data_IF_142939098729
#
_entry.id   IF_142939098729
#
_cell.length_a   1.000
_cell.length_b   1.000
_cell.length_c   1.000
_cell.angle_alpha   90.00
_cell.angle_beta   90.00
_cell.angle_gamma   90.00
#
_symmetry.space_group_name_H-M   'P 1'
#
loop_
_entity.id
_entity.type
_entity.pdbx_description
1 polymer ?
#
# COMPACT_ATOMS: atom_id res chain seq x y z
N UNK A 1 16.05 -1.38 -1.48
CA UNK A 1 14.85 -2.42 -1.41
C UNK A 1 13.73 -1.80 -2.31
N UNK A 2 13.02 -2.41 -3.01
CA UNK A 2 11.88 -2.47 -4.09
C UNK A 2 10.73 -2.72 -3.56
N UNK A 3 9.68 -1.94 -3.18
CA UNK A 3 8.59 -1.97 -2.36
C UNK A 3 7.22 -1.92 -3.72
N UNK A 4 6.57 -2.79 -4.36
CA UNK A 4 5.02 -2.71 -4.81
C UNK A 4 4.33 -2.25 -3.99
N UNK A 5 3.23 -1.06 -3.87
CA UNK A 5 2.30 -0.72 -3.01
C UNK A 5 0.94 -0.90 -3.80
N UNK A 6 0.25 -1.53 -3.98
CA UNK A 6 -1.26 -1.47 -4.20
C UNK A 6 -2.33 -1.60 -3.58
N UNK A 7 -3.38 -1.12 -3.72
CA UNK A 7 -4.65 -0.44 -3.26
C UNK A 7 -6.57 -0.66 -4.07
N UNK A 8 -7.47 -1.26 -3.69
CA UNK A 8 -8.35 -1.03 -4.17
C UNK A 8 -8.35 -1.64 -5.79
N UNK A 9 -8.37 -3.10 -5.02
CA UNK A 9 -8.12 -3.97 -6.74
C UNK A 9 -9.85 -4.16 -7.04
N UNK A 10 -10.41 -4.25 -6.43
CA UNK A 10 -11.59 -4.84 -6.51
C UNK A 10 -11.87 -6.10 -7.85
N UNK A 11 -11.55 -6.89 -7.60
CA UNK A 11 -11.95 -7.74 -8.35
C UNK A 11 -10.44 -8.21 -9.33
N UNK A 12 -10.03 -7.10 -9.91
CA UNK A 12 -8.98 -7.27 -11.16
C UNK A 12 -7.91 -7.74 -10.79
N UNK A 13 -7.55 -9.26 -10.23
CA UNK A 13 -6.37 -9.75 -9.87
C UNK A 13 -5.18 -9.96 -11.68
N UNK A 14 -5.92 -9.31 -12.98
CA UNK A 14 -5.09 -9.14 -13.78
C UNK A 14 -4.00 -8.20 -13.55
N UNK A 15 -4.79 -6.83 -13.63
CA UNK A 15 -3.89 -6.16 -12.97
C UNK A 15 -3.00 -5.94 -11.75
N UNK A 16 -3.05 -6.96 -10.96
CA UNK A 16 -2.11 -6.88 -9.80
C UNK A 16 -1.12 -7.52 -10.47
N UNK A 17 -0.95 -8.48 -11.17
CA UNK A 17 -0.39 -9.40 -12.09
C UNK A 17 0.54 -8.47 -12.91
N UNK A 18 -0.21 -7.55 -13.54
CA UNK A 18 0.13 -6.79 -14.99
C UNK A 18 1.45 -6.02 -13.83
N UNK A 19 0.90 -5.23 -12.55
CA UNK A 19 1.44 -4.06 -11.94
C UNK A 19 3.03 -5.11 -11.48
N UNK A 20 3.06 -6.20 -10.83
CA UNK A 20 4.13 -7.24 -11.04
C UNK A 20 4.86 -7.42 -11.57
N UNK A 21 4.59 -7.70 -12.69
CA UNK A 21 5.06 -7.60 -14.13
C UNK A 21 6.09 -6.56 -14.71
N UNK A 22 5.39 -5.53 -14.26
CA UNK A 22 5.98 -4.36 -15.02
C UNK A 22 7.47 -4.01 -14.25
N UNK A 23 7.60 -4.12 -13.05
CA UNK A 23 8.07 -3.55 -11.77
C UNK A 23 9.19 -5.03 -11.81
N UNK A 24 10.92 -4.45 -12.11
CA UNK A 24 11.57 -5.39 -12.01
C UNK A 24 12.27 -5.19 -10.54
N UNK A 25 12.70 -6.81 -10.39
CA UNK A 25 13.17 -6.21 -8.56
C UNK A 25 12.65 -6.22 -7.39
N UNK A 26 11.41 -6.77 -7.39
CA UNK A 26 10.23 -6.39 -6.56
C UNK A 26 10.79 -6.98 -5.30
N UNK A 27 11.04 -6.58 -4.12
CA UNK A 27 11.33 -7.07 -2.77
C UNK A 27 10.18 -7.63 -2.10
N UNK A 28 9.03 -6.84 -1.96
CA UNK A 28 7.97 -6.99 -1.22
C UNK A 28 6.74 -6.18 -1.81
N UNK A 29 5.74 -6.83 -1.33
CA UNK A 29 4.08 -6.25 -1.81
C UNK A 29 3.32 -5.76 -0.67
N UNK A 30 2.97 -4.60 -0.73
CA UNK A 30 1.96 -3.78 0.41
C UNK A 30 0.80 -3.72 -0.11
N UNK A 31 0.18 -4.65 -0.03
CA UNK A 31 -1.62 -4.38 -0.49
C UNK A 31 -2.26 -4.20 0.71
N UNK A 32 -3.14 -2.81 0.10
CA UNK A 32 -3.62 -1.91 1.47
C UNK A 32 -5.41 -2.22 1.39
N UNK A 33 -5.71 -3.06 0.91
CA UNK A 33 -7.00 -3.18 1.12
C UNK A 33 -8.29 -3.46 -0.25
N UNK A 34 -9.18 -3.90 -0.07
CA UNK A 34 -10.47 -4.28 -1.10
C UNK A 34 -9.75 -4.65 -2.53
N UNK A 35 -9.96 -6.11 -1.72
CA UNK A 35 -9.35 -6.65 -3.11
C UNK A 35 -8.63 -7.89 -2.40
N UNK A 36 -8.79 -8.56 -1.10
CA UNK A 36 -8.08 -9.44 -0.03
C UNK A 36 -8.01 -10.74 -0.38
N UNK A 37 -8.82 -10.92 -1.35
CA UNK A 37 -9.02 -12.33 -2.46
C UNK A 37 -8.15 -12.71 -3.10
N UNK A 38 -7.97 -11.29 -4.20
CA UNK A 38 -7.04 -11.26 -4.88
C UNK A 38 -5.75 -11.18 -4.18
N UNK A 39 -5.12 -10.23 -3.25
CA UNK A 39 -3.84 -10.55 -2.60
C UNK A 39 -3.37 -11.87 -2.34
N UNK A 40 -4.31 -12.40 -1.39
CA UNK A 40 -4.18 -14.24 -1.04
C UNK A 40 -4.08 -14.97 -2.04
N UNK A 41 -4.69 -14.91 -3.45
CA UNK A 41 -4.44 -15.46 -4.71
C UNK A 41 -2.61 -15.21 -5.21
N UNK A 42 -2.69 -13.91 -5.31
CA UNK A 42 -1.57 -13.74 -5.46
C UNK A 42 -0.24 -14.05 -4.67
N UNK A 43 -0.43 -14.12 -3.43
CA UNK A 43 1.02 -14.79 -2.28
C UNK A 43 0.58 -16.02 -2.61
N UNK A 44 -0.29 -17.08 -2.92
CA UNK A 44 -0.05 -18.24 -3.45
C UNK A 44 0.61 -18.30 -4.54
N UNK A 45 0.31 -17.48 -5.70
CA UNK A 45 1.54 -17.99 -6.95
C UNK A 45 2.45 -17.20 -6.90
N UNK A 46 3.01 -16.75 -6.01
CA UNK A 46 4.41 -16.15 -5.93
C UNK A 46 5.19 -16.16 -4.18
N UNK A 47 5.32 -17.49 -4.67
CA UNK A 47 5.74 -18.37 -2.87
C UNK A 47 7.00 -17.38 -2.60
N UNK A 48 7.79 -16.99 -2.69
CA UNK A 48 9.07 -16.37 -2.45
C UNK A 48 9.14 -15.07 -1.91
N UNK A 49 7.73 -14.13 -2.38
CA UNK A 49 7.59 -13.05 -2.56
C UNK A 49 7.18 -12.78 -1.31
N UNK A 50 7.08 -12.09 -0.39
CA UNK A 50 6.79 -11.54 1.00
C UNK A 50 5.61 -10.56 0.36
N UNK A 51 4.32 -10.84 1.00
CA UNK A 51 3.35 -9.85 0.54
C UNK A 51 2.52 -9.92 1.92
N UNK A 52 2.51 -8.01 2.57
CA UNK A 52 1.95 -7.84 3.43
C UNK A 52 0.82 -7.34 3.04
N UNK A 53 -0.36 -7.18 3.79
CA UNK A 53 -1.89 -7.23 3.43
C UNK A 53 -2.72 -7.14 5.10
N UNK A 54 -3.70 -6.48 4.63
CA UNK A 54 -4.93 -5.12 5.10
C UNK A 54 -5.91 -5.19 4.27
N UNK A 55 -7.20 -5.39 5.91
CA UNK A 55 -8.36 -5.64 4.72
C UNK A 55 -8.78 -3.82 4.54
N UNK A 56 -9.43 -4.01 3.85
CA UNK A 56 -10.34 -3.11 3.14
C UNK A 56 -11.91 -2.69 3.89
N UNK A 57 -12.90 -2.18 3.66
CA UNK A 57 -14.10 -1.58 4.16
C UNK A 57 -15.22 -2.70 3.15
N UNK A 58 -14.68 -3.00 2.21
CA UNK A 58 -15.33 -4.02 0.76
C UNK A 58 -14.50 -5.78 0.97
N UNK A 59 -13.74 -5.75 2.18
CA UNK A 59 -13.32 -6.88 2.46
C UNK A 59 -14.04 -7.51 3.16
N UNK A 60 -15.21 -8.20 2.77
CA UNK A 60 -16.22 -8.59 3.84
C UNK A 60 -15.79 -9.73 4.67
N UNK A 61 -15.79 -10.62 5.96
CA UNK A 61 -15.59 -11.65 6.37
C UNK A 61 -13.99 -12.12 6.59
N UNK A 62 -13.00 -11.20 5.88
CA UNK A 62 -11.65 -11.24 5.99
C UNK A 62 -11.13 -11.46 7.56
N UNK A 63 -10.15 -12.11 8.01
CA UNK A 63 -9.77 -12.03 9.53
C UNK A 63 -8.34 -11.28 9.12
N UNK A 64 -7.68 -10.76 8.12
CA UNK A 64 -6.72 -10.02 8.28
C UNK A 64 -6.73 -8.72 8.28
N UNK A 65 -5.47 -7.63 9.18
CA UNK A 65 -5.33 -7.22 9.92
C UNK A 65 -5.86 -5.40 9.47
N UNK A 66 -6.22 -4.39 10.27
CA UNK A 66 -6.80 -3.50 9.94
C UNK A 66 -5.33 -2.50 9.73
N UNK A 67 -4.79 -2.96 10.02
CA UNK A 67 -3.20 -2.01 9.83
C UNK A 67 -2.33 -2.90 10.49
N UNK A 68 -1.34 -2.31 9.87
CA UNK A 68 0.33 -3.10 10.39
C UNK A 68 1.35 -1.88 10.16
N UNK A 69 2.61 -2.47 10.82
CA UNK A 69 4.01 -1.90 10.91
C UNK A 69 4.99 -2.83 10.29
N UNK A 70 5.32 -1.95 9.29
CA UNK A 70 6.66 -3.53 8.75
C UNK A 70 8.25 -2.12 8.63
N UNK A 71 9.37 -2.84 8.37
CA UNK A 71 10.39 -1.50 8.15
C UNK A 71 11.42 -2.39 7.07
N UNK A 72 11.98 -2.00 6.27
CA UNK A 72 13.02 -1.98 4.86
C UNK A 72 14.21 -0.94 5.04
N UNK A 73 15.10 -1.39 5.26
CA UNK A 73 16.20 -0.52 5.07
C UNK A 73 16.17 0.71 5.99
N UNK A 74 15.82 0.45 7.16
CA UNK A 74 15.64 1.00 8.03
C UNK A 74 14.47 2.17 8.03
N UNK A 75 13.72 1.90 7.09
CA UNK A 75 12.37 3.25 6.90
C UNK A 75 11.28 2.42 8.03
N UNK A 76 10.56 2.78 8.54
CA UNK A 76 9.56 2.32 9.31
C UNK A 76 7.72 2.89 8.20
N UNK A 77 7.27 2.17 8.04
CA UNK A 77 5.66 2.18 7.26
C UNK A 77 5.02 1.13 8.21
N UNK A 78 3.53 2.41 8.15
CA UNK A 78 2.53 2.66 8.64
C UNK A 78 1.21 2.15 7.56
N UNK A 79 1.09 0.87 7.56
CA UNK A 79 0.16 0.41 6.15
C UNK A 79 -1.23 0.11 6.87
N UNK A 80 -2.11 0.52 6.21
CA UNK A 80 -3.50 0.71 6.05
C UNK A 80 -4.14 0.80 5.05
N UNK A 81 -5.93 0.30 5.22
CA UNK A 81 -6.69 1.20 3.84
C UNK A 81 -6.90 2.17 4.02
N UNK A 82 -7.02 2.85 5.36
CA UNK A 82 -7.83 4.29 5.74
C UNK A 82 -9.34 4.20 6.23
N UNK A 83 -10.32 3.47 6.07
CA UNK A 83 -11.31 3.54 5.99
C UNK A 83 -11.64 4.00 7.61
N UNK A 84 -10.89 3.15 8.68
CA UNK A 84 -10.93 3.47 10.19
C UNK A 84 -10.39 4.75 10.52
N UNK A 85 -9.51 5.14 9.51
CA UNK A 85 -8.82 6.72 10.04
C UNK A 85 -10.01 7.90 9.20
N UNK A 86 -10.77 7.58 8.64
CA UNK A 86 -11.91 8.45 7.87
C UNK A 86 -11.31 9.44 6.95
N UNK A 87 -10.30 8.87 5.99
CA UNK A 87 -9.22 9.51 5.05
C UNK A 87 -10.10 10.58 3.99
N UNK A 88 -11.51 9.86 3.74
CA UNK A 88 -12.34 10.58 2.64
C UNK A 88 -12.68 11.87 3.40
N UNK A 89 -12.70 12.38 4.85
CA UNK A 89 -12.38 13.70 5.18
C UNK A 89 -11.40 14.28 5.55
N UNK A 90 -10.30 13.75 6.20
CA UNK A 90 -9.42 14.33 6.53
C UNK A 90 -8.23 13.12 6.63
N UNK A 91 -7.28 13.42 6.43
CA UNK A 91 -5.69 12.85 6.81
C UNK A 91 -5.29 13.29 8.30
N UNK A 92 -5.80 13.34 9.28
CA UNK A 92 -5.40 13.98 10.55
C UNK A 92 -5.07 13.12 10.93
N UNK A 93 -6.40 12.01 11.30
CA UNK A 93 -6.16 11.14 12.24
C UNK A 93 -5.03 10.10 11.70
N UNK A 94 -4.87 9.44 10.62
CA UNK A 94 -3.78 8.99 9.84
C UNK A 94 -2.81 9.09 10.51
N UNK A 95 -2.26 10.89 10.15
CA UNK A 95 -1.20 11.15 10.75
C UNK A 95 -0.78 11.16 12.12
N UNK A 96 -1.88 11.56 12.82
CA UNK A 96 -1.72 11.27 14.07
C UNK A 96 -1.10 9.73 14.88
N UNK A 97 -2.07 8.70 13.97
CA UNK A 97 -1.92 7.41 14.39
C UNK A 97 -0.41 7.28 13.82
N UNK A 98 0.42 7.22 12.62
CA UNK A 98 1.28 7.33 12.14
C UNK A 98 2.76 8.28 13.10
N UNK A 99 2.36 8.91 13.19
CA UNK A 99 3.45 10.00 14.32
C UNK A 99 3.30 8.88 15.79
N UNK A 100 2.41 9.19 16.16
CA UNK A 100 2.53 8.29 17.32
C UNK A 100 3.15 7.18 17.22
N UNK A 101 3.05 5.86 16.38
CA UNK A 101 3.94 5.07 15.82
C UNK A 101 5.36 5.10 15.75
N UNK A 102 5.81 6.62 15.10
CA UNK A 102 6.78 6.65 15.13
C UNK A 102 7.41 6.29 13.40
N UNK A 103 6.46 6.50 12.46
CA UNK A 103 6.53 5.78 10.89
C UNK A 103 7.44 6.93 10.36
N UNK A 104 8.06 6.53 9.37
CA UNK A 104 8.33 7.47 8.42
C UNK A 104 6.99 7.51 7.09
N UNK A 105 6.71 6.69 6.95
CA UNK A 105 5.86 6.77 5.92
C UNK A 105 4.58 6.20 6.61
N UNK A 106 3.21 6.53 5.99
CA UNK A 106 1.57 6.06 6.47
C UNK A 106 1.56 6.00 4.70
N UNK A 107 1.06 4.46 4.65
CA UNK A 107 0.53 4.27 3.52
C UNK A 107 -0.86 3.65 3.63
N UNK A 108 -1.66 4.42 2.52
CA UNK A 108 -3.03 4.29 2.57
C UNK A 108 -3.89 3.94 1.37
N UNK A 109 -4.90 4.12 1.21
CA UNK A 109 -5.84 3.62 0.21
C UNK A 109 -6.86 4.37 0.45
N UNK A 110 -8.71 3.42 -0.69
CA UNK A 110 -10.02 3.97 0.15
C UNK A 110 -10.35 5.23 -0.87
N UNK A 111 -9.36 5.92 -1.04
CA UNK A 111 -10.01 7.64 -1.60
C UNK A 111 -10.03 7.48 -2.89
N UNK A 112 -9.21 6.40 -4.07
CA UNK A 112 -8.95 5.98 -4.68
C UNK A 112 -8.23 7.38 -5.99
N UNK A 113 -7.30 8.15 -4.80
CA UNK A 113 -7.17 9.21 -4.95
C UNK A 113 -5.00 9.34 -5.11
N UNK A 114 -4.42 8.94 -5.73
CA UNK A 114 -3.27 9.27 -5.99
C UNK A 114 -2.54 10.10 -5.13
N UNK A 115 -1.82 10.41 -3.78
CA UNK A 115 -1.25 10.85 -3.29
C UNK A 115 -0.19 10.85 -2.54
N UNK A 116 0.75 12.19 -2.44
CA UNK A 116 1.53 11.97 -1.94
C UNK A 116 2.89 13.34 -1.29
N UNK A 117 2.54 13.55 0.24
CA UNK A 117 2.36 14.72 0.94
C UNK A 117 3.60 14.45 1.72
N UNK A 118 4.74 15.28 2.43
CA UNK A 118 5.18 15.11 3.69
C UNK A 118 5.12 16.38 4.90
N UNK A 119 5.36 15.88 6.34
CA UNK A 119 4.46 16.57 6.59
C UNK A 119 5.43 16.30 8.16
N UNK A 120 6.21 17.19 8.94
CA UNK A 120 6.83 16.89 9.62
C UNK A 120 7.60 15.67 9.97
N UNK A 121 8.40 15.33 9.19
CA UNK A 121 9.06 14.31 8.84
C UNK A 121 8.13 12.72 8.52
N UNK A 122 7.36 12.82 8.48
CA UNK A 122 6.01 12.24 8.03
C UNK A 122 5.56 12.47 6.38
N UNK A 123 6.06 11.01 5.44
CA UNK A 123 5.15 11.24 4.19
C UNK A 123 3.74 9.97 4.25
N UNK A 124 2.55 10.61 4.07
CA UNK A 124 1.68 10.32 3.29
C UNK A 124 0.92 9.56 2.24
N UNK A 125 1.24 8.97 1.91
CA UNK A 125 1.12 8.25 0.42
C UNK A 125 0.61 7.10 0.37
N UNK A 126 -0.54 7.52 -0.70
CA UNK A 126 -1.63 6.73 -1.16
C UNK A 126 -1.49 6.81 -3.15
N UNK A 127 -1.31 5.19 -3.18
CA UNK A 127 -1.08 4.97 -4.81
C UNK A 127 -2.06 4.81 -5.79
N UNK A 128 -2.93 5.41 -5.30
CA UNK A 128 -4.61 5.45 -5.93
C UNK A 128 -4.74 3.82 -6.00
N UNK A 129 -6.32 3.77 -6.70
CA UNK A 129 -6.66 2.63 -7.26
C UNK A 129 -6.58 1.66 -8.33
N UNK A 130 -5.97 0.36 -8.11
CA UNK A 130 -5.20 -0.49 -9.33
C UNK A 130 -6.69 -0.68 -10.19
N UNK A 131 -7.79 -0.97 -9.65
CA UNK A 131 -8.82 -1.20 -10.70
C UNK A 131 -8.78 0.21 -11.83
N UNK A 132 -8.31 1.14 -11.56
CA UNK A 132 -8.01 2.30 -12.54
C UNK A 132 -6.68 2.35 -12.97
N UNK A 133 -5.80 1.01 -12.88
CA UNK A 133 -4.36 1.22 -13.26
C UNK A 133 -3.40 2.03 -12.60
N UNK A 134 -3.61 2.49 -11.03
CA UNK A 134 -2.70 3.18 -10.25
C UNK A 134 -2.01 2.01 -9.06
N UNK A 135 -0.76 2.43 -9.45
CA UNK A 135 -0.13 1.44 -7.95
C UNK A 135 1.36 2.89 -7.56
N UNK A 136 2.26 2.28 -6.43
CA UNK A 136 3.12 2.74 -5.97
C UNK A 136 4.26 1.85 -6.16
N UNK A 137 4.98 2.60 -6.06
CA UNK A 137 6.79 1.85 -6.32
C UNK A 137 7.32 2.85 -5.02
N UNK A 138 7.96 2.06 -4.03
CA UNK A 138 9.25 2.96 -2.95
C UNK A 138 10.26 1.81 -3.22
N UNK A 139 10.77 2.87 -3.10
CA UNK A 139 12.51 2.32 -3.18
C UNK A 139 13.17 2.88 -1.68
N UNK A 140 13.23 2.07 -0.84
CA UNK A 140 13.97 2.11 0.02
C UNK A 140 15.52 1.63 0.53
N UNK A 141 16.18 2.51 0.87
CA UNK A 141 17.69 2.72 1.04
C UNK A 141 18.28 3.37 2.02
N UNK A 142 18.83 2.82 3.24
CA UNK A 142 19.64 3.41 3.96
C UNK A 142 18.99 4.74 4.75
N UNK A 143 18.00 4.12 5.40
CA UNK A 143 16.99 5.15 5.97
C UNK A 143 15.61 6.49 5.43
N UNK A 144 15.97 6.00 4.02
CA UNK A 144 15.45 6.61 3.18
C UNK A 144 14.57 6.13 2.08
N UNK A 145 13.56 7.04 1.49
CA UNK A 145 12.27 6.39 0.51
C UNK A 145 12.28 7.43 -0.15
N UNK A 146 12.29 6.54 -1.78
CA UNK A 146 12.20 7.41 -2.79
C UNK A 146 10.06 6.33 -3.29
N UNK A 147 8.95 7.66 -3.05
CA UNK A 147 8.09 7.02 -3.60
C UNK A 147 7.32 7.78 -4.97
N UNK A 148 6.94 7.05 -5.83
CA UNK A 148 6.48 7.04 -7.18
C UNK A 148 4.91 6.43 -7.56
N UNK A 149 4.23 7.14 -8.19
CA UNK A 149 3.13 7.17 -8.33
C UNK A 149 3.57 6.35 -9.92
N UNK A 150 2.76 5.04 -10.39
CA UNK A 150 2.80 4.22 -11.84
C UNK A 150 1.99 4.40 -12.33
N UNK A 151 1.46 4.04 -13.31
CA UNK A 151 -0.21 3.90 -14.39
C UNK A 151 0.24 2.87 -15.34
N UNK A 152 -0.68 1.53 -14.95
CA UNK A 152 -0.33 0.50 -15.61
C UNK A 152 -0.89 1.07 -17.56
N UNK A 153 -0.13 0.05 -18.60
CA UNK A 153 -0.54 0.45 -19.94
C UNK A 153 -1.34 -0.45 -20.52
N UNK A 154 -2.39 -0.16 -20.44
CA UNK A 154 -3.10 -0.75 -20.85
C UNK A 154 -3.83 -0.62 -22.55
#
# INVERSE_FOLDING_TARGET
>A
MKLLVVSDVHGDYDALEQAYRAEKNVGAVIFLGDGIREAERFEAAHDALRVYMVRGNCDFGSNAPIQGLCAFEAVLFLYTHGHAYGVKGSYLALAEAAQAARADVALFGHTHVPFCEEMDGLTLFNPGALIEGQYGVICAEEGKARLEHRHLMR
#
